data_IF_116415204508
#
_entry.id   IF_116415204508
#
_cell.length_a   1.000
_cell.length_b   1.000
_cell.length_c   1.000
_cell.angle_alpha   90.00
_cell.angle_beta   90.00
_cell.angle_gamma   90.00
#
_symmetry.space_group_name_H-M   'P 1'
#
loop_
_entity.id
_entity.type
_entity.pdbx_description
1 polymer ?
#
# COMPACT_ATOMS: atom_id res chain seq x y z
N UNK A 1 -10.44 -11.75 3.12
CA UNK A 1 -9.51 -10.85 2.49
C UNK A 1 -10.00 -9.18 3.01
N UNK A 2 -8.99 -8.65 3.23
CA UNK A 2 -9.16 -6.74 3.29
C UNK A 2 -9.04 -6.44 1.89
N UNK A 3 -9.92 -6.02 1.21
CA UNK A 3 -9.09 -5.29 -0.18
C UNK A 3 -9.51 -3.42 -0.24
N UNK A 4 -8.54 -2.19 0.10
CA UNK A 4 -8.88 -1.78 -0.16
C UNK A 4 -9.76 -1.06 -1.76
N UNK A 5 -11.21 -0.79 -1.52
CA UNK A 5 -11.88 -0.20 -2.88
C UNK A 5 -11.82 0.60 -3.04
N UNK A 6 -10.68 0.81 -3.88
CA UNK A 6 -10.32 2.23 -4.36
C UNK A 6 -11.36 3.42 -5.37
N UNK A 7 -12.21 2.15 -6.16
CA UNK A 7 -13.19 2.26 -6.94
C UNK A 7 -14.21 3.01 -6.08
N UNK A 8 -14.77 2.82 -4.64
CA UNK A 8 -15.55 3.91 -3.81
C UNK A 8 -15.31 4.98 -3.70
N UNK A 9 -13.99 5.55 -3.69
CA UNK A 9 -13.26 6.73 -3.58
C UNK A 9 -13.60 8.25 -4.65
N UNK A 10 -14.66 8.63 -4.55
CA UNK A 10 -15.23 9.72 -5.08
C UNK A 10 -14.46 10.66 -5.83
N UNK A 11 -13.58 11.14 -5.12
CA UNK A 11 -11.95 12.00 -5.42
C UNK A 11 -11.24 11.29 -6.01
N UNK A 12 -10.72 10.27 -6.17
CA UNK A 12 -9.68 9.55 -6.68
C UNK A 12 -9.12 10.36 -8.29
N UNK A 13 -10.56 10.05 -9.10
CA UNK A 13 -10.15 10.13 -10.17
C UNK A 13 -10.03 11.84 -10.57
N UNK A 14 -10.45 13.06 -9.44
CA UNK A 14 -10.24 13.85 -9.64
C UNK A 14 -8.88 14.46 -9.09
N UNK A 15 -8.56 13.91 -8.29
CA UNK A 15 -7.35 13.83 -7.32
C UNK A 15 -6.31 13.17 -9.34
N UNK A 16 -5.90 12.57 -9.43
CA UNK A 16 -5.51 12.20 -10.76
C UNK A 16 -5.14 13.53 -11.34
N UNK A 17 -6.61 13.92 -11.82
CA UNK A 17 -6.65 15.33 -12.80
C UNK A 17 -6.02 16.61 -12.16
N UNK A 18 -6.32 17.04 -10.83
CA UNK A 18 -5.75 17.95 -10.05
C UNK A 18 -5.57 17.73 -8.67
N UNK A 19 -3.96 16.97 -8.44
CA UNK A 19 -3.65 16.54 -6.96
C UNK A 19 -3.58 17.69 -6.10
N UNK A 20 -3.38 18.65 -6.58
CA UNK A 20 -3.29 20.13 -5.22
C UNK A 20 -4.67 20.09 -4.89
N UNK A 21 -5.46 20.46 -5.75
CA UNK A 21 -6.98 20.53 -4.86
C UNK A 21 -7.86 19.18 -4.24
N UNK A 22 -7.36 18.05 -4.84
CA UNK A 22 -8.04 16.99 -4.20
C UNK A 22 -7.37 15.83 -3.35
N UNK A 23 -6.08 15.85 -2.82
CA UNK A 23 -5.08 15.26 -2.65
C UNK A 23 -6.10 15.05 -0.78
N UNK A 24 -6.38 16.40 -0.20
CA UNK A 24 -6.77 15.94 1.19
C UNK A 24 -8.39 15.37 1.05
N UNK A 25 -9.14 15.88 0.51
CA UNK A 25 -10.08 14.90 0.50
C UNK A 25 -10.00 13.42 0.03
N UNK A 26 -9.14 12.68 -0.93
CA UNK A 26 -8.68 11.68 -1.19
C UNK A 26 -8.41 11.10 -0.27
N UNK A 27 -7.40 11.39 0.47
CA UNK A 27 -6.76 10.91 1.89
C UNK A 27 -7.25 10.39 2.90
N UNK A 28 -8.49 11.49 3.17
CA UNK A 28 -9.13 11.48 4.29
C UNK A 28 -10.38 10.42 4.06
N UNK A 29 -10.96 10.54 2.30
CA UNK A 29 -11.87 9.50 2.20
C UNK A 29 -11.03 7.97 2.72
N UNK A 30 -10.00 7.84 2.36
CA UNK A 30 -9.15 6.15 2.05
C UNK A 30 -8.63 5.85 3.76
N UNK A 31 -8.43 7.10 4.58
CA UNK A 31 -8.34 6.80 6.01
C UNK A 31 -9.36 6.53 6.74
N UNK A 32 -10.74 6.65 6.77
CA UNK A 32 -11.93 6.36 6.91
C UNK A 32 -12.30 5.19 6.51
N UNK A 33 -12.10 4.94 5.09
CA UNK A 33 -12.24 3.54 4.94
C UNK A 33 -11.22 2.52 5.38
N UNK A 34 -10.29 2.64 5.37
CA UNK A 34 -9.32 1.85 6.56
C UNK A 34 -9.31 1.59 7.74
N UNK A 35 -10.12 2.78 8.48
CA UNK A 35 -10.29 2.59 9.68
C UNK A 35 -11.59 2.07 9.91
N UNK A 36 -12.71 2.28 9.37
CA UNK A 36 -14.16 1.35 9.03
C UNK A 36 -13.30 -0.34 9.04
N UNK A 37 -12.56 -0.65 8.34
CA UNK A 37 -12.14 -1.82 7.93
C UNK A 37 -11.81 -2.44 9.06
N UNK A 38 -10.84 -1.65 9.43
CA UNK A 38 -10.11 -2.09 10.99
C UNK A 38 -10.86 -2.70 12.31
N UNK A 39 -11.91 -1.47 12.00
CA UNK A 39 -13.07 -1.98 13.18
C UNK A 39 -13.50 -3.45 13.57
N UNK A 40 -14.25 -3.16 11.70
CA UNK A 40 -14.64 -5.05 11.27
C UNK A 40 -13.54 -6.28 11.74
N UNK A 41 -12.78 -5.80 11.67
CA UNK A 41 -11.71 -6.92 11.70
C UNK A 41 -11.69 -6.89 13.67
N UNK A 42 -11.73 -6.46 13.80
CA UNK A 42 -11.65 -6.62 15.48
C UNK A 42 -12.79 -7.41 16.00
N UNK A 43 -14.24 -6.70 15.22
CA UNK A 43 -15.51 -7.71 15.64
C UNK A 43 -15.64 -9.10 15.37
N UNK A 44 -15.02 -9.23 14.03
CA UNK A 44 -15.08 -10.55 13.49
C UNK A 44 -13.79 -11.74 13.73
N UNK A 45 -12.89 -11.27 14.81
CA UNK A 45 -11.96 -11.90 15.66
C UNK A 45 -11.83 -13.35 15.81
N UNK A 46 -13.39 -13.91 15.81
CA UNK A 46 -12.85 -14.97 16.19
C UNK A 46 -13.06 -16.52 15.48
N UNK A 47 -13.26 -16.32 14.21
CA UNK A 47 -13.74 -17.42 13.06
C UNK A 47 -12.75 -17.37 12.18
N UNK A 48 -11.81 -16.28 11.70
CA UNK A 48 -10.97 -16.58 10.32
C UNK A 48 -9.40 -17.06 11.06
N UNK A 49 -8.86 -17.90 10.56
CA UNK A 49 -8.02 -18.49 10.56
C UNK A 49 -6.91 -17.53 10.09
N UNK A 50 -7.00 -16.72 9.00
CA UNK A 50 -5.72 -16.19 8.07
C UNK A 50 -6.34 -15.22 7.62
N UNK A 51 -6.25 -13.70 7.61
CA UNK A 51 -6.40 -12.39 6.92
C UNK A 51 -5.04 -11.80 6.19
N UNK A 52 -5.61 -11.38 5.14
CA UNK A 52 -4.72 -10.48 4.42
C UNK A 52 -5.12 -9.49 3.66
N UNK A 53 -4.76 -8.09 3.82
CA UNK A 53 -4.96 -6.92 3.48
C UNK A 53 -4.19 -6.37 2.38
N UNK A 54 -4.45 -6.03 1.27
CA UNK A 54 -3.59 -5.09 0.27
C UNK A 54 -2.73 -3.56 0.84
N UNK A 55 -3.36 -3.17 1.90
CA UNK A 55 -3.07 -2.17 2.69
C UNK A 55 -2.71 -2.42 3.96
N UNK A 56 -1.59 -1.44 4.29
CA UNK A 56 -0.94 -0.87 5.58
C UNK A 56 -1.31 0.02 6.06
N UNK A 57 -1.69 -0.11 7.53
CA UNK A 57 -1.94 1.46 7.91
C UNK A 57 -1.18 2.46 8.79
N UNK A 58 0.10 2.15 8.80
CA UNK A 58 1.27 2.84 9.15
C UNK A 58 1.64 3.41 7.38
N UNK A 59 1.34 3.19 6.22
CA UNK A 59 1.57 3.76 4.85
C UNK A 59 0.45 5.14 4.74
N UNK A 60 -0.45 5.17 5.41
CA UNK A 60 -1.61 6.40 5.25
C UNK A 60 -1.10 7.21 5.24
N UNK A 61 0.34 7.73 6.92
CA UNK A 61 1.29 8.91 6.97
C UNK A 61 1.70 9.04 5.71
N UNK A 62 2.57 8.24 5.18
CA UNK A 62 3.72 8.16 3.97
C UNK A 62 2.80 9.33 2.84
N UNK A 63 1.52 8.30 2.45
CA UNK A 63 0.76 8.92 1.02
C UNK A 63 0.72 10.33 1.66
N UNK A 64 -0.12 10.84 2.58
CA UNK A 64 -0.32 12.02 2.78
C UNK A 64 0.64 13.21 2.80
N UNK A 65 1.60 12.89 3.50
CA UNK A 65 2.83 12.86 3.82
C UNK A 65 3.58 13.53 2.23
N UNK A 66 3.41 12.68 1.24
CA UNK A 66 3.65 12.97 -0.11
C UNK A 66 2.65 13.97 -1.10
N UNK A 67 1.55 13.79 -0.39
CA UNK A 67 0.53 14.70 -1.22
C UNK A 67 -0.03 16.07 -1.14
N UNK A 68 0.19 15.74 0.59
CA UNK A 68 -0.57 17.19 1.07
C UNK A 68 0.22 18.94 1.50
N UNK A 69 -0.14 19.58 1.36
CA UNK A 69 0.64 20.50 1.71
C UNK A 69 0.64 20.88 2.71
N UNK A 70 1.64 22.28 3.93
CA UNK A 70 2.13 21.08 5.20
C UNK A 70 0.99 21.27 6.07
N UNK A 71 0.19 22.77 6.00
CA UNK A 71 -1.47 22.70 6.77
C UNK A 71 -2.51 21.75 6.79
N UNK A 72 -2.32 21.59 5.50
CA UNK A 72 -3.14 20.27 4.85
C UNK A 72 -2.95 18.87 5.60
N UNK A 73 -1.65 18.68 5.83
CA UNK A 73 -0.92 17.49 6.38
C UNK A 73 -0.97 17.16 7.99
N UNK A 74 -1.20 18.81 8.94
CA UNK A 74 -1.00 18.94 10.08
C UNK A 74 -2.82 18.80 10.28
N UNK A 75 -3.42 19.06 9.22
CA UNK A 75 -4.78 18.66 9.74
C UNK A 75 -5.10 17.35 9.59
N UNK A 76 -4.57 16.91 8.51
CA UNK A 76 -4.75 15.30 8.62
C UNK A 76 -4.55 14.39 9.42
N UNK A 77 -3.02 14.52 10.19
CA UNK A 77 -2.25 14.28 11.42
C UNK A 77 -3.84 14.24 12.37
N UNK A 78 -3.90 15.15 12.44
CA UNK A 78 -4.70 15.99 13.49
C UNK A 78 -6.35 14.73 13.59
N UNK A 79 -6.89 14.65 12.37
CA UNK A 79 -8.29 13.68 12.16
C UNK A 79 -7.32 12.25 12.52
N UNK A 80 -6.25 12.02 11.51
CA UNK A 80 -5.43 10.42 12.05
C UNK A 80 -5.73 10.29 13.67
N UNK A 81 -4.89 11.21 14.67
CA UNK A 81 -4.71 11.05 16.12
C UNK A 81 -6.03 10.71 16.62
N UNK A 82 -7.05 11.09 16.29
CA UNK A 82 -8.77 11.38 16.55
C UNK A 82 -9.21 9.74 16.35
N UNK A 83 -8.95 9.38 15.22
CA UNK A 83 -9.77 7.99 15.04
C UNK A 83 -9.45 6.99 15.72
N UNK A 84 -8.48 6.96 16.45
CA UNK A 84 -8.30 5.74 17.58
C UNK A 84 -8.03 4.47 16.90
N UNK A 85 -7.24 4.54 15.85
CA UNK A 85 -7.02 3.09 15.08
C UNK A 85 -6.23 2.51 15.50
N UNK A 86 -6.81 1.52 16.26
CA UNK A 86 -6.03 0.46 17.09
C UNK A 86 -5.96 -0.52 16.02
N UNK A 87 -5.04 -0.55 15.20
CA UNK A 87 -4.90 -1.58 13.92
C UNK A 87 -3.73 -2.80 14.76
N UNK A 88 -4.36 -4.54 14.78
CA UNK A 88 -3.01 -5.07 15.12
C UNK A 88 -2.22 -5.28 14.33
N UNK A 89 -1.26 -5.16 15.06
CA UNK A 89 -0.09 -5.85 14.05
C UNK A 89 0.44 -7.14 13.60
N UNK A 90 0.68 -6.61 12.26
CA UNK A 90 0.58 -7.74 10.97
C UNK A 90 1.48 -8.78 11.52
N UNK A 91 1.27 -10.33 11.47
CA UNK A 91 2.28 -11.47 11.58
C UNK A 91 3.56 -11.49 10.52
N UNK A 92 3.03 -10.62 9.01
CA UNK A 92 4.22 -10.59 8.43
C UNK A 92 3.87 -9.55 7.58
N UNK A 93 4.50 -8.62 7.03
CA UNK A 93 4.16 -7.52 5.86
C UNK A 93 4.96 -8.06 4.55
N UNK A 94 4.58 -7.97 3.54
CA UNK A 94 5.19 -7.27 2.40
C UNK A 94 5.26 -6.91 1.30
N UNK A 95 5.99 -6.66 1.32
CA UNK A 95 6.48 -5.34 -0.07
C UNK A 95 6.92 -5.53 -1.55
N UNK A 96 5.85 -5.56 -2.32
CA UNK A 96 6.34 -6.00 -3.49
C UNK A 96 6.75 -4.72 -4.16
N UNK A 97 8.31 -4.77 -4.56
CA UNK A 97 9.14 -3.46 -4.79
C UNK A 97 9.32 -3.94 -6.38
N UNK A 98 8.87 -2.39 -7.24
CA UNK A 98 9.34 -2.81 -8.77
C UNK A 98 10.02 -1.37 -8.92
N UNK A 99 10.59 -1.27 -10.07
CA UNK A 99 10.86 -0.19 -10.52
C UNK A 99 10.36 0.76 -11.35
N UNK A 100 10.64 2.21 -11.63
CA UNK A 100 9.31 3.04 -11.88
C UNK A 100 8.59 2.29 -13.26
N UNK A 101 9.92 2.12 -14.22
CA UNK A 101 9.83 2.01 -15.51
C UNK A 101 8.54 0.62 -15.56
N UNK A 102 8.78 0.02 -14.59
CA UNK A 102 7.99 -1.68 -14.21
C UNK A 102 6.40 -1.28 -13.93
N UNK A 103 6.20 -0.07 -12.93
CA UNK A 103 5.03 0.05 -12.16
C UNK A 103 4.29 0.96 -13.65
N UNK A 104 4.88 1.68 -14.42
CA UNK A 104 4.18 2.30 -15.73
C UNK A 104 3.90 1.96 -16.71
N UNK A 105 4.63 0.43 -17.01
CA UNK A 105 4.23 -0.86 -17.77
C UNK A 105 2.93 -1.22 -17.26
N UNK A 106 2.75 -1.56 -16.14
CA UNK A 106 1.98 -2.26 -15.19
C UNK A 106 0.16 -1.06 -15.12
N UNK A 107 0.58 -0.08 -15.11
CA UNK A 107 -0.69 0.76 -15.32
C UNK A 107 -0.87 0.96 -16.56
N UNK A 108 -0.27 1.17 -17.58
CA UNK A 108 -0.83 0.91 -19.08
C UNK A 108 -1.14 -0.06 -19.38
N UNK A 109 -0.82 -1.34 -18.50
CA UNK A 109 -1.13 -2.30 -19.30
C UNK A 109 -2.76 -2.73 -18.37
N UNK A 110 -2.95 -2.16 -17.18
CA UNK A 110 -4.29 -2.44 -16.26
C UNK A 110 -5.12 -1.52 -17.42
N UNK A 111 -4.71 -0.02 -17.61
CA UNK A 111 -5.69 0.47 -18.68
C UNK A 111 -6.49 1.31 -18.18
N UNK A 112 -6.68 1.53 -16.94
CA UNK A 112 -7.53 2.52 -15.99
C UNK A 112 -7.08 3.79 -16.40
N UNK A 113 -8.43 4.58 -16.80
CA UNK A 113 -7.98 5.66 -17.34
C UNK A 113 -7.74 7.02 -16.76
N UNK A 114 -7.86 7.23 -15.62
CA UNK A 114 -7.90 8.26 -14.36
C UNK A 114 -5.94 8.00 -14.22
N UNK A 115 -5.82 6.49 -13.68
CA UNK A 115 -4.66 6.62 -13.50
C UNK A 115 -3.43 6.72 -15.06
N UNK A 116 -3.74 6.91 -16.35
CA UNK A 116 -2.68 7.14 -17.17
C UNK A 116 -2.43 8.43 -17.14
N UNK A 117 -2.61 9.41 -15.99
CA UNK A 117 -1.97 10.46 -15.97
C UNK A 117 -1.05 10.68 -14.83
N UNK A 118 -1.08 9.46 -14.30
CA UNK A 118 0.29 9.72 -13.16
C UNK A 118 2.05 10.17 -13.97
N UNK A 119 2.19 10.41 -13.10
CA UNK A 119 3.17 11.22 -13.58
C UNK A 119 4.83 10.46 -13.29
N UNK A 120 5.56 9.98 -13.81
CA UNK A 120 7.11 9.10 -13.35
C UNK A 120 7.40 9.50 -12.44
N UNK A 121 7.42 11.19 -12.25
CA UNK A 121 7.80 11.63 -11.66
C UNK A 121 7.14 11.63 -10.01
N UNK A 122 6.14 11.70 -9.62
CA UNK A 122 5.38 10.58 -8.36
C UNK A 122 5.92 9.35 -8.13
N UNK A 123 5.62 8.75 -8.91
CA UNK A 123 6.37 7.13 -8.98
C UNK A 123 7.24 7.11 -8.24
N UNK A 124 8.54 8.32 -8.78
CA UNK A 124 9.90 7.90 -8.24
C UNK A 124 9.75 8.58 -6.91
N UNK A 125 8.96 9.36 -6.32
CA UNK A 125 9.15 10.17 -5.11
C UNK A 125 8.24 9.06 -4.25
N UNK A 126 7.25 8.67 -4.62
CA UNK A 126 6.79 7.36 -3.99
C UNK A 126 7.42 6.07 -3.55
N UNK A 127 8.27 5.98 -4.82
CA UNK A 127 9.30 4.62 -4.27
C UNK A 127 10.42 4.72 -3.90
N UNK A 128 10.78 5.70 -3.48
CA UNK A 128 11.87 6.40 -2.86
C UNK A 128 11.32 6.54 -1.06
N UNK A 129 10.22 7.10 -0.95
CA UNK A 129 9.50 7.50 0.38
C UNK A 129 9.03 5.74 0.88
N UNK A 130 8.60 4.65 0.10
CA UNK A 130 8.89 3.17 0.31
C UNK A 130 9.59 2.63 0.77
N UNK A 131 11.04 3.59 -0.10
CA UNK A 131 12.21 2.17 0.47
C UNK A 131 12.66 2.69 2.02
N UNK A 132 12.45 4.40 2.22
CA UNK A 132 13.18 4.88 3.43
C UNK A 132 11.94 4.33 4.71
N UNK A 133 10.59 3.99 4.53
CA UNK A 133 9.35 3.54 5.35
C UNK A 133 10.13 2.02 5.86
N UNK A 134 10.14 1.49 4.58
CA UNK A 134 10.11 -0.03 4.90
C UNK A 134 12.13 -0.22 5.51
N UNK A 135 13.24 0.71 5.16
CA UNK A 135 14.48 0.57 5.63
C UNK A 135 14.57 0.88 6.94
N UNK A 136 13.14 1.59 7.79
CA UNK A 136 13.10 1.62 9.20
C UNK A 136 12.30 0.98 9.86
N UNK A 137 11.67 -0.11 9.28
CA UNK A 137 10.17 -0.79 9.35
C UNK A 137 10.37 -1.74 10.36
N UNK A 138 10.18 -1.54 11.85
CA UNK A 138 10.75 -2.95 12.79
C UNK A 138 9.71 -3.47 13.40
N UNK A 139 8.28 -3.26 13.45
CA UNK A 139 6.58 -3.57 13.51
C UNK A 139 6.61 -5.12 13.42
N UNK A 140 6.80 -5.90 12.50
CA UNK A 140 6.54 -6.97 12.19
C UNK A 140 7.64 -7.88 11.22
N UNK A 141 8.00 -8.71 10.94
CA UNK A 141 8.72 -9.41 9.83
C UNK A 141 8.19 -9.23 8.68
N UNK A 142 9.36 -8.45 7.76
CA UNK A 142 9.06 -8.52 6.70
C UNK A 142 9.59 -8.65 5.51
N UNK A 143 9.06 -8.85 4.39
CA UNK A 143 9.40 -9.41 3.22
C UNK A 143 9.55 -8.48 2.01
N UNK A 144 10.70 -7.95 1.38
CA UNK A 144 11.46 -7.16 0.53
C UNK A 144 10.95 -8.23 -0.92
N UNK A 145 9.82 -7.62 -1.71
CA UNK A 145 10.21 -8.97 -2.82
C UNK A 145 10.43 -7.86 -4.03
N UNK A 146 11.68 -8.35 -4.84
CA UNK A 146 11.84 -7.86 -6.12
C UNK A 146 10.79 -8.35 -7.56
N UNK A 147 9.76 -7.49 -7.57
CA UNK A 147 9.11 -7.86 -8.61
C UNK A 147 9.45 -7.21 -10.07
N UNK A 148 10.45 -7.13 -10.05
CA UNK A 148 11.10 -6.78 -11.34
C UNK A 148 10.71 -7.50 -12.92
N UNK A 149 10.91 -8.62 -12.57
CA UNK A 149 11.28 -9.48 -13.55
C UNK A 149 9.86 -10.85 -13.22
N UNK A 150 9.22 -10.31 -12.32
CA UNK A 150 8.22 -11.60 -11.98
C UNK A 150 7.09 -11.32 -12.20
N UNK A 151 5.80 -12.36 -12.89
CA UNK A 151 4.49 -11.76 -13.16
C UNK A 151 3.70 -12.90 -12.13
N UNK A 152 3.28 -12.48 -10.70
CA UNK A 152 3.10 -13.21 -9.52
C UNK A 152 1.19 -13.59 -9.95
N UNK A 153 1.15 -12.89 -11.18
CA UNK A 153 -0.76 -12.94 -11.74
C UNK A 153 -0.60 -13.76 -13.06
N UNK A 154 0.15 -14.02 -13.80
CA UNK A 154 0.10 -14.75 -14.89
C UNK A 154 1.25 -16.04 -15.14
N UNK A 155 1.95 -15.99 -14.25
CA UNK A 155 3.07 -16.78 -13.79
C UNK A 155 3.05 -17.79 -12.52
N UNK A 156 2.70 -19.25 -12.63
CA UNK A 156 2.35 -20.03 -11.63
C UNK A 156 3.56 -20.05 -10.89
N UNK A 157 4.19 -20.75 -11.66
CA UNK A 157 5.82 -20.41 -10.60
C UNK A 157 6.38 -19.74 -10.47
N UNK A 158 6.19 -18.47 -10.29
CA UNK A 158 6.45 -17.31 -9.84
C UNK A 158 5.82 -17.04 -8.57
N UNK A 159 4.71 -17.53 -8.57
CA UNK A 159 3.70 -17.01 -7.69
C UNK A 159 3.65 -18.38 -6.35
N UNK A 160 4.03 -19.65 -6.63
CA UNK A 160 3.97 -20.62 -6.00
C UNK A 160 5.82 -20.40 -5.20
N UNK A 161 6.74 -20.21 -5.80
CA UNK A 161 8.24 -19.84 -5.55
C UNK A 161 7.60 -18.73 -4.36
N UNK A 162 6.98 -17.65 -4.42
CA UNK A 162 6.56 -16.55 -3.35
C UNK A 162 6.01 -17.01 -2.50
N UNK A 163 4.89 -18.00 -2.48
CA UNK A 163 4.18 -18.65 -1.53
C UNK A 163 5.44 -19.47 -0.87
N UNK A 164 5.84 -20.66 -1.31
CA UNK A 164 7.20 -20.99 -0.71
C UNK A 164 8.27 -19.95 0.48
N UNK A 165 8.62 -18.74 0.21
CA UNK A 165 9.32 -17.72 0.51
C UNK A 165 8.77 -17.21 1.78
N UNK A 166 7.26 -17.17 1.69
CA UNK A 166 5.99 -16.65 2.68
C UNK A 166 6.36 -17.53 3.92
N UNK A 167 6.34 -18.67 3.49
CA UNK A 167 5.73 -19.83 4.47
C UNK A 167 7.29 -20.47 5.23
N UNK A 168 8.45 -19.96 4.64
CA UNK A 168 9.42 -20.03 5.35
C UNK A 168 10.22 -18.73 6.02
N UNK A 169 9.09 -18.04 6.03
CA UNK A 169 10.11 -16.45 6.58
C UNK A 169 10.49 -16.54 8.35
N UNK A 170 10.84 -16.15 8.68
CA UNK A 170 11.23 -16.12 10.12
C UNK A 170 11.21 -14.55 10.59
N UNK A 171 11.69 -13.88 11.36
CA UNK A 171 11.79 -12.74 12.47
C UNK A 171 12.19 -11.57 11.61
N UNK A 172 12.56 -10.72 11.63
CA UNK A 172 13.54 -9.71 10.65
C UNK A 172 12.77 -9.54 9.29
N UNK A 173 13.86 -8.53 8.79
CA UNK A 173 13.75 -8.71 7.26
C UNK A 173 14.65 -9.35 6.52
N UNK A 174 13.62 -9.72 5.66
CA UNK A 174 13.95 -10.94 4.39
C UNK A 174 13.94 -10.40 2.89
N UNK A 175 14.60 -10.72 2.14
CA UNK A 175 14.57 -10.17 0.77
C UNK A 175 14.81 -11.59 -0.19
N UNK A 176 13.88 -11.11 -1.25
CA UNK A 176 13.51 -12.48 -2.22
C UNK A 176 13.64 -11.58 -3.55
N UNK A 177 14.53 -11.92 -4.01
CA UNK A 177 15.17 -11.41 -5.53
C UNK A 177 15.31 -13.22 -6.28
N UNK A 178 14.10 -13.18 -7.09
CA UNK A 178 13.96 -14.36 -8.05
C UNK A 178 14.27 -13.94 -9.19
N UNK A 179 14.91 -14.73 -9.23
CA UNK A 179 15.78 -14.94 -10.87
C UNK A 179 15.10 -15.53 -11.74
N UNK A 180 14.78 -14.95 -12.95
CA UNK A 180 14.17 -15.63 -14.15
C UNK A 180 14.37 -16.87 -14.69
#
# INVERSE_FOLDING_TARGET
LLLEKSEDNPFLDRFYQNPKQHALSTQLFFLFQRAAQIQELRQNDMFEPVRVADFLIDKDQLFAQQNLEPDEFELYLNVYRHLTIDAPVPDLVIYLQAPTGVLLNRIQKRGIQAEQLIERSYLENLNQAYAEFFHYYDKSPLLIVNCEDIDLVNNEDDYQQLVKQVLSIGAGTSYFNPRP
#
